data_IF_780186932928
#
_entry.id   IF_780186932928
#
_cell.length_a   1.000
_cell.length_b   1.000
_cell.length_c   1.000
_cell.angle_alpha   90.00
_cell.angle_beta   90.00
_cell.angle_gamma   90.00
#
_symmetry.space_group_name_H-M   'P 1'
#
loop_
_entity.id
_entity.type
_entity.pdbx_description
1 polymer ?
#
# COMPACT_ATOMS: atom_id res chain seq x y z
N UNK A 1 -82.81 -12.96 37.45
CA UNK A 1 -82.15 -11.52 37.77
C UNK A 1 -80.66 -11.36 38.92
N UNK A 2 -80.07 -12.67 39.03
CA UNK A 2 -78.90 -12.47 40.05
C UNK A 2 -77.94 -12.62 39.28
N UNK A 3 -77.48 -12.80 37.64
CA UNK A 3 -76.59 -13.04 36.90
C UNK A 3 -75.94 -11.84 36.05
N UNK A 4 -77.04 -10.99 36.02
CA UNK A 4 -77.89 -10.29 35.30
C UNK A 4 -76.56 -8.28 36.10
N UNK A 5 -76.78 -8.38 37.31
CA UNK A 5 -76.07 -7.68 38.71
C UNK A 5 -74.51 -8.22 38.37
N UNK A 6 -73.94 -9.49 37.89
CA UNK A 6 -72.80 -9.91 37.87
C UNK A 6 -72.28 -9.28 37.13
N UNK A 7 -72.54 -9.43 35.55
CA UNK A 7 -72.08 -9.00 34.87
C UNK A 7 -71.84 -6.88 34.52
N UNK A 8 -73.02 -6.48 34.92
CA UNK A 8 -72.60 -5.06 35.34
C UNK A 8 -71.30 -4.30 36.12
N UNK A 9 -71.29 -5.78 37.77
CA UNK A 9 -70.46 -4.82 38.60
C UNK A 9 -68.72 -5.28 37.57
N UNK A 10 -68.97 -6.33 36.72
CA UNK A 10 -67.71 -6.28 36.57
C UNK A 10 -67.49 -5.55 34.95
N UNK A 11 -68.38 -5.24 34.32
CA UNK A 11 -68.35 -3.74 33.55
C UNK A 11 -68.04 -2.56 33.98
N UNK A 12 -68.33 -2.14 35.10
CA UNK A 12 -67.79 -1.19 35.96
C UNK A 12 -66.26 -0.86 37.04
N UNK A 13 -66.05 -2.58 37.03
CA UNK A 13 -64.76 -2.88 37.11
C UNK A 13 -63.53 -2.73 36.29
N UNK A 14 -63.94 -2.98 34.69
CA UNK A 14 -63.35 -2.66 33.64
C UNK A 14 -63.27 -1.17 33.88
N UNK A 15 -64.60 -0.73 32.88
CA UNK A 15 -64.45 1.02 33.38
C UNK A 15 -63.85 1.62 34.08
N UNK A 16 -63.25 1.13 35.60
CA UNK A 16 -62.68 1.94 36.55
C UNK A 16 -61.33 1.46 36.12
N UNK A 17 -60.50 -0.19 35.94
CA UNK A 17 -59.48 -0.57 35.10
C UNK A 17 -59.16 0.79 34.03
N UNK A 18 -59.58 0.46 33.20
CA UNK A 18 -59.62 2.07 31.89
C UNK A 18 -59.10 3.29 32.44
N UNK A 19 -60.35 3.74 33.15
CA UNK A 19 -60.05 4.94 34.27
C UNK A 19 -58.70 5.05 34.65
N UNK A 20 -57.92 3.95 35.38
CA UNK A 20 -57.20 4.13 36.15
C UNK A 20 -55.78 4.05 35.34
N UNK A 21 -55.62 3.46 33.94
CA UNK A 21 -54.44 2.84 33.25
C UNK A 21 -54.73 4.01 32.20
N UNK A 22 -55.79 5.32 32.12
CA UNK A 22 -55.78 6.53 31.15
C UNK A 22 -54.69 7.13 31.62
N UNK A 23 -55.56 6.90 33.65
CA UNK A 23 -54.55 8.09 34.17
C UNK A 23 -52.87 7.99 34.49
N UNK A 24 -52.51 6.16 34.59
CA UNK A 24 -51.38 6.19 34.43
C UNK A 24 -50.56 6.59 33.68
N UNK A 25 -50.61 6.43 32.41
CA UNK A 25 -50.60 6.35 31.29
C UNK A 25 -49.87 8.25 30.80
N UNK A 26 -51.34 9.30 31.30
CA UNK A 26 -50.91 10.39 31.24
C UNK A 26 -49.96 10.83 32.28
N UNK A 27 -49.86 10.48 33.45
CA UNK A 27 -48.42 10.75 34.29
C UNK A 27 -47.55 10.05 33.85
N UNK A 28 -47.15 8.91 32.96
CA UNK A 28 -45.91 8.86 32.22
C UNK A 28 -45.47 9.75 31.17
N UNK A 29 -46.60 10.24 30.67
CA UNK A 29 -46.33 10.83 29.24
C UNK A 29 -45.81 12.42 29.84
N UNK A 30 -45.96 12.95 31.04
CA UNK A 30 -45.77 14.08 31.88
C UNK A 30 -44.47 13.84 32.55
N UNK A 31 -43.90 12.48 32.97
CA UNK A 31 -42.88 12.37 33.41
C UNK A 31 -41.68 12.04 31.90
N UNK A 32 -42.09 11.38 30.81
CA UNK A 32 -41.15 11.74 29.77
C UNK A 32 -40.99 12.98 29.34
N UNK A 33 -42.18 13.74 28.74
CA UNK A 33 -42.12 15.43 28.93
C UNK A 33 -41.21 16.44 30.20
N UNK A 34 -41.22 15.81 31.34
CA UNK A 34 -40.25 16.55 31.92
C UNK A 34 -38.83 16.08 31.71
N UNK A 35 -38.49 15.03 31.76
CA UNK A 35 -37.17 14.15 31.21
C UNK A 35 -36.86 14.62 29.39
N UNK A 36 -38.02 15.18 29.00
CA UNK A 36 -37.07 15.78 27.16
C UNK A 36 -37.01 14.37 26.49
N UNK A 37 -37.73 13.08 27.27
CA UNK A 37 -37.52 11.47 26.57
C UNK A 37 -38.46 11.15 25.50
N UNK A 38 -38.28 11.06 24.33
CA UNK A 38 -39.21 10.45 23.66
C UNK A 38 -39.54 8.77 23.82
N UNK A 39 -40.56 7.98 24.16
CA UNK A 39 -41.19 6.81 24.00
C UNK A 39 -40.31 6.06 23.75
N UNK A 40 -40.69 6.52 22.03
CA UNK A 40 -39.86 5.79 21.05
C UNK A 40 -38.27 5.54 20.33
N UNK A 41 -37.61 7.05 21.29
CA UNK A 41 -36.35 6.71 21.69
C UNK A 41 -35.87 5.94 22.92
N UNK A 42 -36.66 5.77 23.87
CA UNK A 42 -36.03 4.90 24.73
C UNK A 42 -36.37 3.46 24.51
N UNK A 43 -37.25 3.10 23.17
CA UNK A 43 -37.41 2.14 22.99
C UNK A 43 -35.74 1.27 21.98
N UNK A 44 -35.95 2.62 21.37
CA UNK A 44 -34.63 2.18 20.55
C UNK A 44 -33.45 2.08 21.36
N UNK A 45 -33.32 3.18 22.13
CA UNK A 45 -31.93 2.73 23.27
C UNK A 45 -32.33 1.44 23.90
N UNK A 46 -33.34 1.14 24.13
CA UNK A 46 -33.10 0.04 24.96
C UNK A 46 -32.67 -1.27 23.91
N UNK A 47 -33.47 -1.47 22.55
CA UNK A 47 -33.47 -2.21 21.38
C UNK A 47 -32.22 -2.61 20.96
N UNK A 48 -30.46 -1.10 21.25
CA UNK A 48 -29.45 -1.13 20.88
C UNK A 48 -28.78 -1.65 22.34
N UNK A 49 -29.31 -1.47 22.97
CA UNK A 49 -28.60 -1.88 24.71
C UNK A 49 -28.27 -3.93 24.45
N UNK A 50 -29.66 -4.15 24.41
CA UNK A 50 -30.00 -5.44 23.74
C UNK A 50 -29.29 -6.35 22.98
N UNK A 51 -28.83 -5.53 22.00
CA UNK A 51 -27.98 -5.78 20.87
C UNK A 51 -26.25 -5.94 21.24
N UNK A 52 -26.03 -5.11 22.21
CA UNK A 52 -24.75 -5.38 22.54
C UNK A 52 -23.79 -6.87 22.78
N UNK A 53 -23.16 -7.22 22.09
CA UNK A 53 -21.93 -8.55 22.31
C UNK A 53 -20.94 -7.95 23.31
N UNK A 54 -20.25 -8.58 23.63
CA UNK A 54 -18.83 -8.84 24.46
C UNK A 54 -18.12 -9.44 23.16
N UNK A 55 -16.76 -8.77 23.35
CA UNK A 55 -15.22 -9.02 22.45
C UNK A 55 -14.92 -9.95 22.89
N UNK A 56 -14.68 -11.18 21.93
CA UNK A 56 -13.33 -11.93 22.83
C UNK A 56 -12.00 -11.66 22.87
N UNK A 57 -11.80 -10.69 22.73
CA UNK A 57 -10.27 -10.34 22.72
C UNK A 57 -9.88 -9.49 24.12
N UNK A 58 -10.91 -8.58 24.23
CA UNK A 58 -11.40 -7.98 25.57
C UNK A 58 -12.61 -8.03 26.25
N UNK A 59 -12.74 -8.37 27.76
CA UNK A 59 -14.23 -8.53 28.22
C UNK A 59 -14.73 -7.44 28.79
N UNK A 60 -13.63 -6.19 29.15
CA UNK A 60 -14.66 -4.67 28.99
C UNK A 60 -15.08 -4.42 27.89
N UNK A 61 -15.33 -4.81 27.01
CA UNK A 61 -15.79 -4.27 25.64
C UNK A 61 -17.30 -5.01 25.12
N UNK A 62 -18.07 -4.07 25.09
CA UNK A 62 -19.31 -4.31 24.63
C UNK A 62 -19.98 -3.61 23.85
N UNK A 63 -20.03 -4.13 22.29
CA UNK A 63 -20.18 -3.46 21.03
C UNK A 63 -21.62 -3.87 20.71
N UNK A 64 -22.14 -3.17 20.08
CA UNK A 64 -23.71 -3.45 19.39
C UNK A 64 -23.20 -4.50 18.19
N UNK A 65 -23.97 -5.56 17.89
CA UNK A 65 -23.67 -6.13 16.58
C UNK A 65 -23.73 -5.91 15.34
N UNK A 66 -23.97 -5.00 15.38
CA UNK A 66 -23.75 -4.53 13.58
C UNK A 66 -22.35 -3.81 13.74
N UNK A 67 -22.52 -3.14 14.58
CA UNK A 67 -20.39 -2.84 14.53
C UNK A 67 -19.36 -3.92 15.16
N UNK A 68 -20.19 -4.80 15.41
CA UNK A 68 -18.93 -5.81 15.59
C UNK A 68 -18.53 -6.45 15.12
N UNK A 69 -18.35 -6.66 13.60
CA UNK A 69 -17.58 -6.77 12.59
C UNK A 69 -16.35 -5.67 12.53
N UNK A 70 -16.46 -4.69 12.82
CA UNK A 70 -15.66 -3.55 12.31
C UNK A 70 -14.75 -3.51 13.49
N UNK A 71 -15.11 -3.58 14.84
CA UNK A 71 -14.39 -3.69 16.32
C UNK A 71 -13.35 -4.73 16.28
N UNK A 72 -14.07 -6.30 15.70
CA UNK A 72 -13.38 -7.28 15.77
C UNK A 72 -12.01 -6.72 15.20
N UNK A 73 -12.09 -6.87 14.32
CA UNK A 73 -11.14 -6.50 12.90
C UNK A 73 -10.00 -5.36 13.75
N UNK A 74 -10.68 -4.76 14.43
CA UNK A 74 -9.97 -3.28 15.32
C UNK A 74 -8.76 -4.21 16.84
N UNK A 75 -9.91 -4.60 17.55
CA UNK A 75 -10.25 -5.06 18.65
C UNK A 75 -8.58 -6.50 18.73
N UNK A 76 -8.88 -7.01 17.25
CA UNK A 76 -7.91 -8.53 17.15
C UNK A 76 -6.18 -7.66 16.84
N UNK A 77 -6.01 -6.78 15.71
CA UNK A 77 -4.67 -6.25 15.67
C UNK A 77 -4.50 -5.56 16.70
N UNK A 78 -5.13 -4.61 17.69
CA UNK A 78 -4.61 -3.98 19.25
C UNK A 78 -4.15 -5.54 19.63
N UNK A 79 -4.95 -6.72 19.71
CA UNK A 79 -4.43 -7.53 21.15
C UNK A 79 -3.15 -8.30 20.43
N UNK A 80 -2.88 -8.25 18.73
CA UNK A 80 -1.50 -8.66 18.76
C UNK A 80 -0.55 -7.19 18.55
N UNK A 81 -1.09 -6.48 19.54
CA UNK A 81 0.42 -5.25 19.03
C UNK A 81 0.20 -4.39 18.46
N UNK A 82 -0.70 -4.47 17.51
CA UNK A 82 -0.45 -3.56 16.23
C UNK A 82 -1.07 -2.29 16.42
N UNK A 83 -0.59 -1.45 17.51
CA UNK A 83 -1.39 -0.31 17.91
C UNK A 83 -1.58 1.20 16.85
N UNK A 84 -2.60 1.83 16.44
CA UNK A 84 -2.41 2.82 15.86
C UNK A 84 -1.79 4.01 16.73
N UNK A 85 -0.88 4.18 17.12
CA UNK A 85 -0.04 4.65 18.26
C UNK A 85 -0.39 6.73 17.64
N UNK A 86 -0.48 6.93 16.56
CA UNK A 86 -0.58 8.25 16.49
C UNK A 86 -1.71 8.52 15.88
N UNK A 87 -3.20 8.05 16.38
CA UNK A 87 -4.70 8.67 16.65
C UNK A 87 -5.22 8.96 15.71
N UNK A 88 -4.79 8.84 14.56
CA UNK A 88 -5.25 8.54 12.70
C UNK A 88 -4.85 7.99 12.01
N UNK A 89 -5.32 7.04 11.50
CA UNK A 89 -4.63 6.50 9.97
C UNK A 89 -4.27 7.96 9.40
N UNK A 90 -2.92 8.05 9.48
CA UNK A 90 -1.66 8.68 8.49
C UNK A 90 -3.35 8.68 7.06
N UNK A 91 -3.66 10.40 6.94
CA UNK A 91 -4.37 9.95 5.76
C UNK A 91 -3.39 10.13 4.73
N UNK A 92 -3.89 8.58 4.00
CA UNK A 92 -3.06 8.28 3.08
C UNK A 92 -2.51 9.85 1.78
N UNK A 93 -1.49 9.80 1.40
CA UNK A 93 -1.31 10.77 0.63
C UNK A 93 -1.76 10.78 -0.19
N UNK A 94 -2.74 11.80 -0.95
CA UNK A 94 -3.31 11.98 -2.35
C UNK A 94 -2.76 11.37 -3.54
N UNK A 95 -3.56 11.11 -3.90
CA UNK A 95 -3.02 10.96 -5.52
C UNK A 95 -1.98 12.06 -6.16
N UNK A 96 -2.33 13.20 -6.05
CA UNK A 96 -1.27 14.51 -6.10
C UNK A 96 0.09 14.49 -5.46
N UNK A 97 -0.08 13.57 -4.26
CA UNK A 97 1.32 13.33 -3.83
C UNK A 97 2.24 12.58 -4.58
N UNK A 98 1.72 11.29 -5.30
CA UNK A 98 2.71 10.46 -6.41
C UNK A 98 3.04 11.38 -7.54
N UNK A 99 2.04 12.32 -7.67
CA UNK A 99 2.07 12.71 -9.43
C UNK A 99 2.33 14.52 -9.52
N UNK A 100 2.74 14.99 -8.11
CA UNK A 100 3.08 16.23 -8.03
C UNK A 100 4.01 16.49 -9.00
N UNK A 101 5.29 15.90 -9.25
CA UNK A 101 6.04 15.98 -10.19
C UNK A 101 6.60 15.19 -11.87
N UNK A 102 4.90 14.47 -11.68
CA UNK A 102 4.72 13.93 -13.35
C UNK A 102 4.78 14.37 -14.30
N UNK A 103 5.72 14.64 -15.22
CA UNK A 103 5.08 15.66 -16.53
C UNK A 103 4.03 15.14 -17.44
N UNK A 104 3.08 13.74 -16.92
CA UNK A 104 2.45 13.26 -17.95
C UNK A 104 0.68 13.75 -17.47
N UNK A 105 0.90 14.30 -15.73
CA UNK A 105 -0.60 13.78 -14.85
C UNK A 105 -0.19 15.32 -14.79
N UNK A 106 -1.96 15.77 -15.30
CA UNK A 106 -2.55 17.00 -14.98
C UNK A 106 -3.72 16.94 -13.90
N UNK A 107 -3.04 17.34 -12.64
CA UNK A 107 -3.96 17.68 -11.49
C UNK A 107 -4.61 18.98 -11.73
N UNK A 108 -6.41 18.60 -11.63
CA UNK A 108 -7.43 19.38 -11.71
C UNK A 108 -7.66 20.02 -10.19
N UNK A 109 -7.21 20.78 -9.87
CA UNK A 109 -7.54 21.34 -8.49
C UNK A 109 -8.98 22.56 -8.61
N UNK A 110 -10.42 21.80 -8.28
CA UNK A 110 -11.79 22.76 -8.11
C UNK A 110 -11.23 24.20 -7.49
N UNK A 111 -10.75 24.38 -7.03
CA UNK A 111 -10.64 25.86 -6.46
C UNK A 111 -9.19 26.58 -7.84
N UNK A 112 -8.70 25.88 -8.27
CA UNK A 112 -8.05 26.80 -9.57
C UNK A 112 -9.15 27.07 -10.22
N UNK A 113 -9.65 25.36 -10.64
CA UNK A 113 -10.67 25.82 -11.90
C UNK A 113 -11.63 27.26 -11.59
N UNK A 114 -12.04 27.43 -10.64
CA UNK A 114 -12.93 28.73 -9.97
C UNK A 114 -12.01 29.62 -10.18
N UNK A 115 -11.11 29.89 -10.68
CA UNK A 115 -10.25 31.54 -10.53
C UNK A 115 -9.85 31.35 -11.97
N UNK A 116 -10.29 30.54 -12.71
CA UNK A 116 -10.00 30.77 -14.27
C UNK A 116 -11.75 31.21 -14.41
N UNK A 117 -11.79 32.40 -13.92
CA UNK A 117 -12.48 33.70 -14.58
C UNK A 117 -12.28 33.98 -15.90
N UNK A 118 -13.37 33.92 -16.80
CA UNK A 118 -13.82 34.30 -18.28
C UNK A 118 -12.37 34.54 -19.29
N UNK A 119 -12.07 32.69 -19.16
CA UNK A 119 -12.01 32.80 -20.69
C UNK A 119 -12.42 33.91 -21.99
N UNK A 120 -12.11 35.28 -21.72
CA UNK A 120 -13.04 36.15 -22.75
C UNK A 120 -12.37 36.20 -24.35
N UNK A 121 -11.53 34.85 -24.47
CA UNK A 121 -10.69 34.69 -25.75
C UNK A 121 -10.98 32.92 -25.72
N UNK A 122 -12.18 32.77 -26.15
CA UNK A 122 -12.05 31.17 -26.74
C UNK A 122 -11.73 31.14 -28.39
N UNK A 123 -11.31 29.77 -28.67
CA UNK A 123 -10.62 29.63 -30.07
C UNK A 123 -11.61 30.15 -31.21
N UNK A 124 -12.54 31.82 -30.87
CA UNK A 124 -13.36 31.83 -31.87
C UNK A 124 -12.85 33.16 -32.04
N UNK A 125 -11.71 34.05 -31.12
CA UNK A 125 -11.05 35.34 -31.76
C UNK A 125 -10.18 35.80 -32.67
N UNK A 126 -9.72 34.71 -33.09
CA UNK A 126 -8.66 34.39 -33.96
C UNK A 126 -9.20 33.92 -35.53
N UNK A 127 -8.53 34.64 -36.46
CA UNK A 127 -8.78 34.32 -38.09
C UNK A 127 -8.25 32.91 -38.07
N UNK A 128 -9.22 31.82 -39.13
CA UNK A 128 -8.70 30.66 -39.13
C UNK A 128 -7.22 30.30 -39.38
N UNK A 129 -6.74 31.37 -40.05
CA UNK A 129 -5.13 31.42 -40.68
C UNK A 129 -4.61 31.47 -39.26
N UNK A 130 -4.83 32.56 -38.67
CA UNK A 130 -3.79 32.79 -37.29
C UNK A 130 -3.77 31.43 -36.30
N UNK A 131 -5.11 31.20 -36.42
CA UNK A 131 -4.77 29.39 -36.08
C UNK A 131 -3.94 28.72 -36.57
N UNK A 132 -3.86 28.23 -37.55
CA UNK A 132 -2.70 27.24 -38.42
C UNK A 132 -1.81 27.81 -38.28
N UNK A 133 -0.94 28.97 -38.12
CA UNK A 133 0.26 28.97 -37.98
C UNK A 133 0.47 28.91 -36.79
N UNK A 134 -0.68 29.54 -35.28
CA UNK A 134 -0.18 28.82 -34.17
C UNK A 134 0.00 27.43 -33.88
N UNK A 135 -0.71 26.66 -34.64
CA UNK A 135 -0.62 25.36 -34.56
C UNK A 135 0.54 24.62 -35.34
N UNK A 136 1.28 25.07 -36.61
CA UNK A 136 2.06 24.99 -36.91
C UNK A 136 3.37 25.40 -36.01
N UNK A 137 3.39 26.58 -35.52
CA UNK A 137 4.25 26.86 -34.49
C UNK A 137 4.52 25.87 -32.73
N UNK A 138 3.54 25.46 -32.89
CA UNK A 138 2.98 24.00 -31.65
C UNK A 138 4.01 23.23 -32.06
N UNK A 139 3.49 22.41 -32.66
CA UNK A 139 3.75 20.95 -33.44
C UNK A 139 5.23 21.21 -34.03
N UNK A 140 6.48 22.39 -34.41
CA UNK A 140 7.69 22.48 -34.55
C UNK A 140 8.22 22.80 -33.17
N UNK A 141 8.08 23.35 -32.54
CA UNK A 141 8.52 23.24 -30.64
C UNK A 141 8.23 21.28 -30.11
N UNK A 142 7.02 20.88 -30.61
CA UNK A 142 6.95 19.53 -30.32
C UNK A 142 8.06 19.09 -30.88
N UNK A 143 8.37 19.09 -32.14
CA UNK A 143 9.31 17.82 -32.88
C UNK A 143 10.86 18.49 -32.05
N UNK A 144 10.99 19.38 -32.05
CA UNK A 144 12.30 20.47 -31.05
C UNK A 144 12.89 19.64 -29.93
N UNK A 145 11.58 19.66 -29.42
CA UNK A 145 11.73 19.03 -27.75
C UNK A 145 12.04 17.31 -28.08
N UNK A 146 11.47 16.83 -28.69
CA UNK A 146 11.45 15.57 -29.13
C UNK A 146 12.88 14.87 -29.68
N UNK A 147 13.21 15.73 -30.45
CA UNK A 147 14.78 15.76 -30.73
C UNK A 147 15.80 15.71 -29.68
N UNK A 148 15.35 16.99 -29.19
CA UNK A 148 16.41 16.79 -28.55
C UNK A 148 16.54 16.10 -27.09
N UNK A 149 15.51 15.66 -26.55
CA UNK A 149 15.15 14.18 -25.53
C UNK A 149 15.82 13.07 -26.10
N UNK A 150 15.47 12.33 -27.47
CA UNK A 150 16.50 12.07 -28.43
C UNK A 150 17.81 12.23 -28.22
N UNK A 151 18.57 13.05 -27.95
CA UNK A 151 19.71 13.08 -28.19
C UNK A 151 20.35 13.36 -26.57
N UNK A 152 19.50 13.12 -26.04
CA UNK A 152 19.62 12.94 -24.17
C UNK A 152 19.34 11.95 -24.17
N UNK A 153 18.94 10.89 -24.80
CA UNK A 153 18.48 9.50 -24.57
C UNK A 153 18.82 8.86 -25.14
N UNK A 154 20.97 8.98 -25.71
CA UNK A 154 21.78 8.33 -25.30
C UNK A 154 21.48 7.24 -24.20
N UNK A 155 21.30 5.64 -24.25
CA UNK A 155 21.06 5.18 -23.57
C UNK A 155 22.93 5.15 -22.07
N UNK A 156 22.00 5.19 -21.11
CA UNK A 156 22.39 4.75 -19.89
C UNK A 156 23.31 3.63 -20.53
N UNK A 157 22.77 2.59 -20.68
CA UNK A 157 22.71 1.14 -21.46
C UNK A 157 23.72 0.71 -22.27
N UNK A 158 23.90 1.61 -23.19
CA UNK A 158 24.32 1.27 -24.47
C UNK A 158 26.11 0.65 -24.14
N UNK A 159 26.64 0.91 -23.61
CA UNK A 159 27.98 0.22 -22.74
C UNK A 159 27.83 -0.98 -21.94
N UNK A 160 26.37 -1.30 -21.68
CA UNK A 160 26.03 -2.64 -20.45
C UNK A 160 26.83 -3.58 -20.85
N UNK A 161 26.74 -4.01 -22.12
CA UNK A 161 27.27 -5.04 -22.68
C UNK A 161 28.78 -5.42 -22.66
N UNK A 162 29.76 -4.29 -23.19
CA UNK A 162 30.84 -4.45 -23.10
C UNK A 162 31.62 -4.23 -21.77
N UNK A 163 30.98 -3.79 -20.88
CA UNK A 163 31.38 -3.62 -19.24
C UNK A 163 31.10 -4.82 -18.57
N UNK A 164 29.76 -5.96 -19.04
CA UNK A 164 29.56 -6.71 -18.23
C UNK A 164 30.70 -8.28 -19.13
N UNK A 165 31.00 -7.82 -20.71
CA UNK A 165 32.46 -8.74 -20.93
C UNK A 165 33.76 -8.48 -20.55
N UNK A 166 33.64 -7.14 -19.87
CA UNK A 166 35.12 -6.83 -19.37
C UNK A 166 35.08 -7.72 -17.44
N UNK A 167 33.51 -7.83 -17.09
CA UNK A 167 34.01 -8.13 -15.85
C UNK A 167 33.84 -9.53 -15.66
N UNK A 168 33.42 -10.05 -16.53
CA UNK A 168 33.45 -11.72 -17.21
C UNK A 168 35.14 -12.03 -17.38
N UNK A 169 35.89 -11.55 -17.67
CA UNK A 169 37.50 -11.80 -18.12
C UNK A 169 37.84 -11.20 -16.68
N UNK A 170 37.76 -9.95 -15.97
CA UNK A 170 38.17 -10.18 -14.80
C UNK A 170 38.15 -10.98 -13.59
N UNK A 171 37.01 -12.07 -13.50
CA UNK A 171 36.46 -12.65 -12.80
C UNK A 171 37.10 -14.32 -13.03
N UNK A 172 37.35 -14.60 -14.40
CA UNK A 172 38.26 -15.55 -14.76
C UNK A 172 39.77 -15.46 -14.50
N UNK A 173 39.99 -14.05 -14.69
CA UNK A 173 41.45 -14.20 -14.40
C UNK A 173 41.72 -14.07 -12.56
N UNK A 174 40.99 -13.88 -12.04
CA UNK A 174 40.79 -13.68 -10.12
C UNK A 174 40.49 -15.11 -9.85
N UNK A 175 39.44 -15.37 -10.60
CA UNK A 175 39.58 -17.16 -9.81
C UNK A 175 39.94 -18.02 -10.55
N UNK A 176 42.10 -17.97 -9.85
CA UNK A 176 42.90 -18.48 -10.52
C UNK A 176 42.33 -20.12 -10.66
N UNK A 177 42.37 -20.39 -12.24
CA UNK A 177 42.05 -22.07 -12.46
C UNK A 177 42.95 -22.67 -12.28
N UNK A 178 42.44 -24.08 -11.18
CA UNK A 178 42.41 -25.41 -10.57
C UNK A 178 43.83 -25.79 -11.30
N UNK A 179 45.17 -26.40 -11.08
CA UNK A 179 45.96 -26.53 -11.92
C UNK A 179 45.78 -28.18 -11.91
N UNK A 180 46.41 -28.84 -13.22
CA UNK A 180 45.96 -29.76 -13.64
C UNK A 180 45.78 -31.14 -12.46
N UNK A 181 47.12 -30.31 -11.92
CA UNK A 181 47.49 -31.66 -10.60
C UNK A 181 46.69 -31.56 -9.43
N UNK A 182 46.04 -30.64 -9.17
CA UNK A 182 45.42 -30.28 -8.12
C UNK A 182 44.19 -30.73 -8.17
N UNK A 183 43.25 -30.75 -9.92
CA UNK A 183 42.61 -31.46 -10.13
C UNK A 183 42.77 -32.88 -10.24
N UNK A 184 43.98 -33.39 -10.74
CA UNK A 184 44.12 -34.89 -10.04
C UNK A 184 44.36 -35.25 -8.79
N UNK A 185 44.57 -34.65 -8.02
CA UNK A 185 44.51 -34.93 -6.69
C UNK A 185 43.28 -34.72 -6.13
N UNK A 186 42.24 -33.71 -6.70
CA UNK A 186 40.59 -33.93 -5.97
C UNK A 186 40.08 -35.29 -6.87
N UNK A 187 40.30 -35.61 -7.78
CA UNK A 187 39.61 -36.88 -8.25
C UNK A 187 40.38 -37.61 -7.72
N UNK A 188 41.42 -38.48 -7.24
CA UNK A 188 42.44 -39.20 -6.41
C UNK A 188 41.94 -39.37 -5.29
N UNK A 189 41.56 -38.47 -4.58
CA UNK A 189 40.69 -37.82 -3.13
C UNK A 189 39.40 -38.50 -3.20
N UNK A 190 38.13 -37.44 -3.74
CA UNK A 190 37.33 -38.39 -4.87
C UNK A 190 37.08 -39.78 -4.71
N UNK A 191 37.96 -40.68 -5.44
CA UNK A 191 38.17 -42.07 -5.33
C UNK A 191 38.57 -42.90 -4.45
N UNK A 192 38.95 -42.01 -3.53
CA UNK A 192 40.13 -42.63 -2.46
C UNK A 192 38.02 -42.34 -1.08
N UNK A 193 37.52 -41.47 -1.50
CA UNK A 193 36.48 -41.41 0.05
C UNK A 193 35.67 -42.86 -0.46
N UNK A 194 35.02 -43.24 0.47
CA UNK A 194 33.94 -44.22 0.81
C UNK A 194 32.71 -43.91 -0.07
N UNK A 195 31.98 -44.89 -0.66
CA UNK A 195 30.71 -44.61 -1.16
C UNK A 195 29.48 -43.72 -0.26
N UNK A 196 29.49 -44.30 1.10
CA UNK A 196 28.43 -43.82 2.16
C UNK A 196 28.86 -42.60 2.34
N UNK A 197 30.19 -41.87 2.22
CA UNK A 197 30.42 -40.77 2.25
C UNK A 197 30.01 -39.46 1.31
N UNK A 198 30.21 -40.20 -0.02
CA UNK A 198 29.96 -39.58 -1.45
C UNK A 198 28.23 -39.41 -1.42
N UNK A 199 27.55 -40.33 -1.03
CA UNK A 199 25.74 -39.99 -0.78
C UNK A 199 25.37 -38.91 0.22
N UNK A 200 25.93 -39.01 1.72
CA UNK A 200 26.20 -38.37 2.74
C UNK A 200 26.31 -37.03 2.35
N UNK A 201 27.38 -36.34 1.69
CA UNK A 201 27.67 -35.43 1.36
C UNK A 201 26.62 -34.61 0.17
N UNK A 202 25.98 -35.27 -0.16
CA UNK A 202 25.01 -35.12 -1.00
C UNK A 202 23.17 -34.19 -0.45
N UNK A 203 23.22 -34.81 0.49
CA UNK A 203 22.12 -34.41 1.26
C UNK A 203 22.62 -33.85 2.61
N UNK A 204 23.78 -33.60 2.32
CA UNK A 204 24.46 -32.82 3.97
C UNK A 204 24.70 -31.21 3.16
N UNK A 205 24.98 -31.24 1.81
CA UNK A 205 25.07 -30.43 1.16
C UNK A 205 23.88 -29.61 0.14
N UNK A 206 22.95 -30.28 0.29
CA UNK A 206 21.37 -29.56 -0.14
C UNK A 206 21.21 -28.18 0.72
N UNK A 207 21.58 -27.34 -0.48
CA UNK A 207 22.48 -25.63 -0.03
C UNK A 207 20.64 -25.24 0.86
N UNK A 208 20.13 -25.31 1.90
CA UNK A 208 18.81 -24.35 2.45
C UNK A 208 18.84 -23.02 1.82
N UNK A 209 17.19 -23.13 0.98
CA UNK A 209 17.16 -21.69 0.27
C UNK A 209 17.32 -20.53 0.67
N UNK A 210 18.07 -20.22 2.42
CA UNK A 210 18.43 -19.28 3.18
C UNK A 210 20.11 -19.85 2.18
N UNK A 211 20.71 -20.53 2.20
CA UNK A 211 22.13 -20.37 1.80
C UNK A 211 22.33 -20.09 0.30
N UNK A 212 21.86 -20.75 -0.43
CA UNK A 212 21.24 -20.35 -1.82
C UNK A 212 21.00 -18.64 -2.04
N UNK A 213 20.16 -18.13 -1.17
CA UNK A 213 20.47 -16.49 -1.32
C UNK A 213 21.65 -15.68 -1.00
N UNK A 214 22.36 -16.62 -0.12
CA UNK A 214 23.10 -15.89 0.65
C UNK A 214 24.78 -15.68 -0.76
N UNK A 215 24.73 -17.20 -0.92
CA UNK A 215 26.02 -17.30 -1.96
C UNK A 215 25.20 -16.36 -3.19
N UNK A 216 24.11 -16.32 -3.90
CA UNK A 216 24.07 -15.43 -4.83
C UNK A 216 24.17 -13.88 -4.39
N UNK A 217 23.80 -13.88 -3.13
CA UNK A 217 24.18 -11.90 -2.83
C UNK A 217 25.97 -11.58 -3.09
N UNK A 218 26.55 -12.73 -2.30
CA UNK A 218 27.82 -12.95 -2.54
C UNK A 218 28.64 -13.06 -3.75
N UNK A 219 27.74 -13.55 -4.61
CA UNK A 219 28.11 -13.37 -5.72
C UNK A 219 28.25 -12.19 -7.29
N UNK A 220 27.03 -11.47 -6.32
CA UNK A 220 26.50 -10.69 -6.61
C UNK A 220 27.27 -8.85 -6.64
N UNK A 221 28.03 -9.22 -5.31
CA UNK A 221 28.84 -8.30 -4.17
C UNK A 221 29.89 -8.52 -4.73
N UNK A 222 30.40 -9.24 -5.20
CA UNK A 222 32.07 -9.65 -6.02
C UNK A 222 31.69 -8.61 -7.39
N UNK A 223 30.95 -9.25 -8.34
CA UNK A 223 30.65 -8.28 -9.62
C UNK A 223 30.51 -7.02 -9.24
N UNK A 224 29.62 -6.24 -8.30
CA UNK A 224 29.66 -4.81 -7.92
C UNK A 224 31.37 -4.77 -7.60
N UNK A 225 32.09 -4.91 -6.84
CA UNK A 225 33.40 -4.72 -6.79
C UNK A 225 34.24 -4.65 -7.95
N UNK A 226 34.21 -5.68 -9.02
CA UNK A 226 34.86 -5.98 -10.42
C UNK A 226 34.20 -4.41 -11.18
N UNK A 227 33.52 -4.21 -11.06
CA UNK A 227 32.59 -2.86 -11.35
C UNK A 227 33.49 -2.01 -10.70
N UNK A 228 33.39 -1.42 -9.47
CA UNK A 228 34.19 -0.23 -8.76
C UNK A 228 35.49 -0.10 -9.36
N UNK A 229 35.94 -1.46 -9.55
CA UNK A 229 37.48 -1.45 -10.19
C UNK A 229 38.06 -0.85 -11.64
N UNK A 230 36.53 -1.42 -12.57
CA UNK A 230 36.91 -1.47 -13.92
C UNK A 230 36.47 0.19 -14.09
N UNK A 231 35.39 0.76 -12.98
CA UNK A 231 34.89 2.10 -13.56
C UNK A 231 35.89 3.14 -13.00
N UNK A 232 36.93 2.60 -11.90
CA UNK A 232 38.08 3.52 -11.46
C UNK A 232 39.36 3.40 -12.33
N UNK A 233 39.63 2.45 -12.99
CA UNK A 233 40.89 2.33 -13.90
C UNK A 233 40.12 2.82 -15.62
N UNK A 234 39.08 3.19 -15.67
CA UNK A 234 38.67 4.11 -16.80
C UNK A 234 38.48 5.50 -16.65
N UNK A 235 38.47 6.26 -15.54
CA UNK A 235 38.72 7.53 -15.00
C UNK A 235 40.27 7.61 -15.05
N UNK A 236 40.72 6.85 -14.70
CA UNK A 236 42.57 7.08 -14.58
C UNK A 236 42.85 7.13 -16.39
N UNK A 237 41.88 6.54 -17.20
CA UNK A 237 42.64 6.41 -18.85
C UNK A 237 42.33 8.10 -19.46
N UNK A 238 41.92 9.28 -18.38
CA UNK A 238 40.77 9.98 -19.15
C UNK A 238 41.44 11.30 -18.21
N UNK A 239 42.41 10.87 -16.95
CA UNK A 239 43.04 12.36 -16.84
C UNK A 239 44.23 12.58 -17.20
N UNK A 240 45.29 11.68 -17.94
CA UNK A 240 46.38 11.85 -18.66
C UNK A 240 46.56 12.47 -19.66
N UNK A 241 47.05 13.56 -19.51
CA UNK A 241 47.20 14.35 -20.62
C UNK A 241 47.74 14.30 -21.82
N UNK A 242 48.04 14.39 -23.05
CA UNK A 242 48.50 13.96 -24.17
C UNK A 242 49.84 14.31 -23.95
N UNK A 243 51.30 13.36 -23.88
CA UNK A 243 52.45 13.75 -24.58
C UNK A 243 52.46 14.43 -25.62
N UNK A 244 53.00 15.98 -25.46
CA UNK A 244 53.77 16.97 -26.22
C UNK A 244 55.10 16.01 -26.83
N UNK A 245 55.22 15.54 -27.65
CA UNK A 245 56.32 15.19 -28.40
C UNK A 245 56.99 16.67 -29.52
#
# INVERSE_FOLDING_TARGET
MSIENSSQSRLNQIEAYESQLKEYNKHFENLLNELSLDLENVKIQQQEIKSLVNCPFNPAHKVPSKSFGRHFRKCELKFHGIHNELGRRKKLPSSNFFYQNSPSVISLNKEELQQISEIKEGPLSLTVDQRLQKYEKEIGMCDQIREQHQQQKKDIYQNFDQVWEAIQKMKEQSQGQKTREELLAEQRDYKRRRKSYRAKNIKITQRTPTQVHRDIIAAYMEDFKLLAQFEASQQDQIELPPKSF
#
